data_IF_101385773145
#
_entry.id   IF_101385773145
#
_cell.length_a   1.000
_cell.length_b   1.000
_cell.length_c   1.000
_cell.angle_alpha   90.00
_cell.angle_beta   90.00
_cell.angle_gamma   90.00
#
_symmetry.space_group_name_H-M   'P 1'
#
loop_
_entity.id
_entity.type
_entity.pdbx_description
1 polymer ?
#
# COMPACT_ATOMS: atom_id res chain seq x y z
N UNK A 1 -15.64 -12.06 -10.06
CA UNK A 1 -16.81 -11.15 -11.56
C UNK A 1 -17.73 -11.78 -11.62
N UNK A 2 -18.09 -13.37 -12.18
CA UNK A 2 -19.14 -14.02 -12.51
C UNK A 2 -20.50 -13.76 -11.70
N UNK A 3 -20.13 -13.51 -10.02
CA UNK A 3 -21.14 -13.63 -9.50
C UNK A 3 -21.96 -12.10 -9.51
N UNK A 4 -21.02 -11.60 -10.03
CA UNK A 4 -21.95 -9.68 -10.27
C UNK A 4 -22.91 -10.23 -11.16
N UNK A 5 -23.26 -10.77 -12.09
CA UNK A 5 -23.81 -10.48 -13.30
C UNK A 5 -25.19 -11.87 -13.18
N UNK A 6 -24.70 -12.34 -12.25
CA UNK A 6 -26.11 -13.28 -11.72
C UNK A 6 -27.14 -12.94 -10.49
N UNK A 7 -28.02 -12.91 -10.97
CA UNK A 7 -29.49 -12.79 -10.40
C UNK A 7 -29.05 -13.41 -8.69
N UNK A 8 -29.33 -12.82 -7.68
CA UNK A 8 -29.69 -11.46 -7.41
C UNK A 8 -28.73 -10.46 -7.34
N UNK A 9 -27.64 -10.72 -7.66
CA UNK A 9 -26.75 -9.32 -7.88
C UNK A 9 -26.90 -8.39 -8.60
N UNK A 10 -27.07 -8.90 -10.17
CA UNK A 10 -27.15 -8.18 -11.00
C UNK A 10 -28.68 -6.79 -10.58
N UNK A 11 -29.32 -7.11 -10.37
CA UNK A 11 -30.34 -5.83 -10.16
C UNK A 11 -30.32 -5.03 -9.05
N UNK A 12 -29.68 -5.85 -8.11
CA UNK A 12 -29.13 -4.74 -6.76
C UNK A 12 -28.01 -4.14 -6.78
N UNK A 13 -27.07 -4.28 -7.55
CA UNK A 13 -26.10 -3.48 -7.82
C UNK A 13 -25.61 -2.39 -8.72
N UNK A 14 -26.78 -3.09 -10.45
CA UNK A 14 -26.66 -2.14 -11.32
C UNK A 14 -27.12 -0.72 -11.25
N UNK A 15 -28.08 -0.45 -10.67
CA UNK A 15 -28.50 1.15 -10.57
C UNK A 15 -27.04 2.11 -10.13
N UNK A 16 -26.07 1.53 -9.23
CA UNK A 16 -24.79 1.60 -8.25
C UNK A 16 -23.39 2.12 -9.63
N UNK A 17 -23.47 0.88 -10.48
CA UNK A 17 -22.23 0.57 -10.96
C UNK A 17 -21.50 2.16 -11.97
N UNK A 18 -20.74 2.13 -11.51
CA UNK A 18 -19.88 3.33 -12.07
C UNK A 18 -19.50 3.24 -14.09
N UNK A 19 -20.53 3.87 -14.71
CA UNK A 19 -20.45 3.63 -16.27
C UNK A 19 -19.29 4.93 -16.58
N UNK A 20 -17.82 4.78 -15.73
CA UNK A 20 -17.07 5.70 -16.60
C UNK A 20 -17.59 7.18 -16.42
N UNK A 21 -18.56 7.27 -15.32
CA UNK A 21 -19.10 8.79 -15.27
C UNK A 21 -18.21 9.47 -13.76
N UNK A 22 -16.99 10.01 -14.35
CA UNK A 22 -16.58 10.80 -12.91
C UNK A 22 -16.74 11.40 -12.09
N UNK A 23 -18.24 11.65 -11.99
CA UNK A 23 -19.23 12.14 -10.90
C UNK A 23 -19.70 11.02 -10.02
N UNK A 24 -19.04 9.53 -9.74
CA UNK A 24 -19.30 8.55 -8.80
C UNK A 24 -19.07 9.04 -7.59
N UNK A 25 -20.27 9.26 -7.24
CA UNK A 25 -20.50 10.08 -5.54
C UNK A 25 -20.61 8.75 -4.44
N UNK A 26 -19.87 9.25 -3.44
CA UNK A 26 -20.41 8.52 -2.07
C UNK A 26 -21.57 8.14 -1.62
N UNK A 27 -22.58 8.32 -2.33
CA UNK A 27 -23.76 8.01 -2.29
C UNK A 27 -24.13 6.42 -3.00
N UNK A 28 -23.61 6.47 -4.10
CA UNK A 28 -23.58 5.97 -5.24
C UNK A 28 -22.80 4.27 -4.56
N UNK A 29 -21.91 4.54 -4.18
CA UNK A 29 -20.53 3.36 -3.57
C UNK A 29 -21.88 2.93 -2.52
N UNK A 30 -22.43 3.84 -1.49
CA UNK A 30 -22.90 3.42 -0.14
C UNK A 30 -24.20 2.43 -0.91
N UNK A 31 -24.53 2.75 -1.88
CA UNK A 31 -25.72 2.19 -2.42
C UNK A 31 -25.52 0.85 -2.92
N UNK A 32 -24.05 0.68 -3.77
CA UNK A 32 -23.59 -0.63 -4.37
C UNK A 32 -23.26 -1.48 -3.18
N UNK A 33 -23.08 -1.08 -1.94
CA UNK A 33 -22.34 -1.63 -1.08
C UNK A 33 -23.73 -2.67 -0.42
N UNK A 34 -24.64 -1.66 -0.48
CA UNK A 34 -26.08 -2.12 0.16
C UNK A 34 -26.77 -3.05 -0.24
N UNK A 35 -26.56 -2.85 -2.23
CA UNK A 35 -27.10 -3.97 -2.96
C UNK A 35 -26.49 -5.12 -2.80
N UNK A 36 -25.13 -5.21 -2.41
CA UNK A 36 -24.26 -6.64 -2.26
C UNK A 36 -24.88 -7.26 -0.99
N UNK A 37 -25.34 -6.00 -0.03
CA UNK A 37 -26.21 -6.90 1.33
C UNK A 37 -27.68 -7.66 1.05
N UNK A 38 -28.36 -6.87 0.38
CA UNK A 38 -29.41 -6.79 -0.03
C UNK A 38 -29.79 -8.02 -0.98
N UNK A 39 -28.18 -8.70 -1.52
CA UNK A 39 -28.44 -9.74 -2.46
C UNK A 39 -28.63 -11.18 -1.71
N UNK A 40 -27.79 -11.13 -0.27
CA UNK A 40 -27.30 -11.97 0.90
C UNK A 40 -26.38 -12.40 0.52
N UNK A 41 -25.28 -11.58 0.16
CA UNK A 41 -23.75 -11.59 0.23
C UNK A 41 -23.17 -11.61 1.69
N UNK A 42 -23.79 -10.69 2.70
CA UNK A 42 -23.78 -10.73 3.91
C UNK A 42 -24.87 -10.45 5.09
N UNK A 43 -24.35 -11.14 5.75
CA UNK A 43 -25.50 -11.29 6.88
C UNK A 43 -25.47 -10.40 8.21
N UNK A 44 -23.80 -9.94 8.37
CA UNK A 44 -23.70 -8.92 9.43
C UNK A 44 -24.55 -7.57 8.89
N UNK A 45 -25.57 -7.22 10.44
CA UNK A 45 -25.87 -5.91 9.92
C UNK A 45 -25.45 -4.75 9.99
N UNK A 46 -23.81 -4.73 10.11
CA UNK A 46 -22.95 -3.41 10.45
C UNK A 46 -22.55 -3.64 9.14
N UNK A 47 -22.51 -4.64 8.29
CA UNK A 47 -21.62 -4.76 6.74
C UNK A 47 -21.35 -3.23 5.77
N UNK A 48 -22.64 -3.26 5.82
CA UNK A 48 -22.70 -1.66 5.48
C UNK A 48 -21.79 -0.42 5.55
N UNK A 49 -21.24 -0.21 7.10
CA UNK A 49 -21.79 0.81 7.25
C UNK A 49 -19.43 0.75 7.70
N UNK A 50 -19.44 -0.46 7.84
CA UNK A 50 -17.98 -0.98 8.73
C UNK A 50 -17.20 -0.76 6.59
N UNK A 51 -17.88 -1.55 5.32
CA UNK A 51 -17.27 -0.84 4.29
C UNK A 51 -17.09 0.57 3.49
N UNK A 52 -18.16 1.10 4.50
CA UNK A 52 -18.24 2.44 4.10
C UNK A 52 -17.18 3.37 4.86
N UNK A 53 -17.08 3.23 5.99
CA UNK A 53 -15.56 3.46 7.00
C UNK A 53 -14.35 3.33 6.58
N UNK A 54 -14.09 2.16 5.97
CA UNK A 54 -13.25 1.82 5.36
C UNK A 54 -12.83 2.70 3.88
N UNK A 55 -13.85 2.65 3.12
CA UNK A 55 -13.93 3.86 1.84
C UNK A 55 -13.64 5.20 2.75
N UNK A 56 -14.34 5.84 3.56
CA UNK A 56 -13.86 7.22 4.10
C UNK A 56 -12.40 7.02 4.38
N UNK A 57 -12.11 5.97 5.22
CA UNK A 57 -10.65 6.29 6.16
C UNK A 57 -9.46 6.20 5.04
N UNK A 58 -9.62 5.08 3.92
CA UNK A 58 -8.59 5.73 2.74
C UNK A 58 -8.88 6.34 1.45
N UNK A 59 -9.90 6.95 1.56
CA UNK A 59 -10.33 7.66 0.70
C UNK A 59 -10.53 7.28 -1.05
N UNK A 60 -11.22 6.31 -0.78
CA UNK A 60 -11.39 5.17 -2.05
C UNK A 60 -11.86 5.62 -3.06
N UNK A 61 -13.12 6.49 -2.86
CA UNK A 61 -14.03 7.09 -3.72
C UNK A 61 -13.27 7.68 -4.71
N UNK A 62 -11.58 8.08 -4.85
CA UNK A 62 -11.14 8.75 -5.40
C UNK A 62 -10.91 7.99 -6.90
N UNK A 63 -10.79 6.59 -6.74
CA UNK A 63 -10.47 5.76 -7.85
C UNK A 63 -11.53 5.41 -8.52
N UNK A 64 -13.18 5.88 -7.98
CA UNK A 64 -14.06 5.64 -8.88
C UNK A 64 -14.38 6.93 -9.74
N UNK A 65 -13.78 8.01 -9.60
CA UNK A 65 -13.66 9.25 -10.58
C UNK A 65 -12.29 9.00 -11.36
N UNK A 66 -11.34 8.11 -11.42
CA UNK A 66 -10.25 8.18 -11.90
C UNK A 66 -9.91 7.52 -13.01
N UNK A 67 -9.56 7.54 -14.23
CA UNK A 67 -9.05 6.44 -15.46
C UNK A 67 -7.91 6.06 -14.82
N UNK A 68 -7.72 4.77 -15.24
CA UNK A 68 -6.45 3.90 -15.67
C UNK A 68 -5.06 4.30 -16.03
N UNK A 69 -5.17 5.87 -16.32
CA UNK A 69 -4.16 6.32 -16.75
C UNK A 69 -3.68 7.79 -15.78
N UNK A 70 -4.83 7.96 -15.47
CA UNK A 70 -4.81 9.23 -13.90
C UNK A 70 -4.80 8.52 -12.89
N UNK A 71 -4.68 7.01 -12.27
CA UNK A 71 -4.45 6.54 -11.23
C UNK A 71 -2.91 5.93 -11.65
N UNK A 72 -2.05 5.55 -13.24
CA UNK A 72 -1.03 5.22 -13.26
C UNK A 72 0.14 6.63 -13.06
N UNK A 73 -0.77 7.92 -13.53
CA UNK A 73 0.12 9.19 -13.33
C UNK A 73 -0.15 9.56 -11.95
N UNK A 74 -0.94 9.03 -11.33
CA UNK A 74 -1.25 9.63 -9.54
C UNK A 74 -0.31 9.01 -8.93
N UNK A 75 0.88 8.12 -9.26
CA UNK A 75 1.35 7.21 -8.75
C UNK A 75 0.57 6.28 -7.63
N UNK A 76 -0.53 6.35 -7.95
CA UNK A 76 -1.46 5.85 -6.81
C UNK A 76 -1.88 6.54 -5.65
N UNK A 77 -1.26 7.23 -5.34
CA UNK A 77 -1.05 7.67 -3.57
C UNK A 77 -0.51 9.56 -3.50
N UNK A 78 -0.79 9.91 -2.49
CA UNK A 78 -0.69 11.27 -1.89
C UNK A 78 0.82 12.25 -2.64
N UNK A 79 2.15 11.31 -3.62
CA UNK A 79 3.01 11.47 -4.33
C UNK A 79 2.87 12.45 -5.26
N UNK A 80 3.20 13.67 -5.05
CA UNK A 80 2.66 15.30 -5.89
C UNK A 80 4.15 15.13 -6.72
N UNK A 81 4.76 14.12 -6.69
CA UNK A 81 6.27 14.15 -7.67
C UNK A 81 5.53 13.50 -9.19
N UNK A 82 6.46 13.13 -9.93
CA UNK A 82 6.45 12.14 -11.32
C UNK A 82 6.90 11.08 -10.75
N UNK A 83 5.99 9.66 -11.14
CA UNK A 83 6.77 8.33 -10.87
C UNK A 83 7.39 8.49 -11.94
N UNK A 84 8.76 7.81 -11.91
CA UNK A 84 9.92 7.56 -12.78
C UNK A 84 9.62 5.77 -12.95
N UNK A 85 9.99 5.74 -14.25
CA UNK A 85 9.91 4.05 -14.65
C UNK A 85 10.81 3.23 -13.67
N UNK A 86 11.79 3.59 -12.77
CA UNK A 86 12.04 3.01 -11.90
C UNK A 86 11.53 2.69 -10.68
N UNK A 87 10.90 3.90 -10.03
CA UNK A 87 9.85 3.58 -8.86
C UNK A 87 8.80 2.79 -9.57
N UNK A 88 8.08 3.16 -10.84
CA UNK A 88 7.07 1.67 -11.32
C UNK A 88 7.84 0.66 -11.03
N UNK A 89 9.29 0.48 -11.70
CA UNK A 89 9.87 -1.10 -11.49
C UNK A 89 9.79 -1.66 -10.39
N UNK A 90 10.01 -1.02 -9.34
CA UNK A 90 10.07 -1.13 -8.20
C UNK A 90 8.91 -1.65 -7.45
N UNK A 91 7.90 -0.58 -7.39
CA UNK A 91 6.63 -0.74 -7.04
C UNK A 91 6.01 -2.20 -8.04
N UNK A 92 6.55 -2.54 -8.76
CA UNK A 92 5.92 -3.91 -9.90
C UNK A 92 6.39 -4.67 -9.19
N UNK A 93 7.58 -5.05 -8.89
CA UNK A 93 7.89 -6.32 -8.17
C UNK A 93 8.07 -6.53 -7.08
N UNK A 94 7.78 -5.66 -6.13
CA UNK A 94 7.28 -5.35 -4.60
C UNK A 94 5.78 -6.10 -4.51
N UNK A 95 4.44 -5.63 -6.42
CA UNK A 95 3.50 -5.42 -5.19
C UNK A 95 3.24 -7.16 -5.98
N UNK A 96 3.75 -7.81 -6.57
CA UNK A 96 3.56 -9.12 -7.14
C UNK A 96 4.39 -10.38 -6.38
N UNK A 97 5.48 -9.70 -5.55
CA UNK A 97 6.40 -10.61 -4.72
C UNK A 97 7.59 -10.91 -5.48
N UNK A 98 8.24 -10.38 -7.03
CA UNK A 98 9.02 -11.07 -7.97
C UNK A 98 10.68 -10.70 -7.61
N UNK A 99 10.65 -10.53 -6.37
CA UNK A 99 11.98 -10.08 -5.70
C UNK A 99 12.99 -11.56 -6.00
N UNK A 100 14.16 -11.06 -5.94
CA UNK A 100 15.41 -12.51 -6.48
C UNK A 100 15.35 -13.22 -4.96
N UNK A 101 15.14 -12.60 -3.77
CA UNK A 101 14.78 -13.71 -2.49
C UNK A 101 13.48 -13.79 -1.97
N UNK A 102 13.09 -14.80 -1.67
CA UNK A 102 11.44 -15.25 -1.12
C UNK A 102 11.19 -14.57 0.20
N UNK A 103 9.81 -14.82 0.15
CA UNK A 103 9.75 -14.24 1.62
C UNK A 103 10.11 -15.25 2.69
N UNK A 104 10.68 -15.21 3.69
CA UNK A 104 10.89 -16.07 4.90
C UNK A 104 11.05 -15.26 5.81
N UNK A 105 10.98 -16.33 7.20
CA UNK A 105 10.77 -15.28 8.58
C UNK A 105 12.19 -14.70 8.86
N UNK A 106 12.20 -13.38 9.14
CA UNK A 106 13.57 -12.50 9.80
C UNK A 106 14.06 -11.90 8.65
N UNK A 107 13.70 -11.87 7.37
CA UNK A 107 14.50 -11.61 6.33
C UNK A 107 14.08 -9.92 5.14
N UNK A 108 12.87 -9.23 5.97
CA UNK A 108 12.46 -8.37 5.30
C UNK A 108 13.28 -7.53 4.52
N UNK A 109 14.81 -7.24 5.21
CA UNK A 109 15.44 -6.33 4.69
C UNK A 109 16.03 -6.97 3.66
N UNK A 110 16.45 -8.36 3.68
CA UNK A 110 16.99 -9.41 2.24
C UNK A 110 15.70 -9.24 1.33
N UNK A 111 14.31 -9.21 1.47
CA UNK A 111 13.39 -9.35 0.88
C UNK A 111 13.28 -7.94 -0.03
N UNK A 112 13.53 -6.55 0.74
CA UNK A 112 13.71 -5.61 0.43
C UNK A 112 14.79 -5.75 -0.83
N UNK A 113 16.01 -5.94 0.02
CA UNK A 113 17.20 -5.51 -1.48
C UNK A 113 16.89 -6.31 -2.41
N UNK A 114 16.13 -7.45 -2.23
CA UNK A 114 15.73 -8.82 -3.47
C UNK A 114 14.94 -7.75 -4.77
N UNK A 115 13.79 -7.33 -4.70
CA UNK A 115 13.29 -6.32 -4.82
C UNK A 115 14.13 -5.40 -5.30
N UNK A 116 14.52 -4.53 -4.81
CA UNK A 116 15.53 -3.16 -5.77
C UNK A 116 16.38 -3.98 -6.62
N UNK A 117 17.51 -5.11 -6.35
CA UNK A 117 17.73 -5.84 -7.68
C UNK A 117 17.00 -6.24 -8.88
N UNK A 118 16.20 -7.14 -8.55
CA UNK A 118 14.75 -7.16 -9.64
C UNK A 118 14.62 -6.08 -10.18
N UNK A 119 14.41 -5.19 -9.63
CA UNK A 119 14.09 -3.57 -10.83
C UNK A 119 15.05 -3.11 -11.13
N UNK A 120 16.26 -3.49 -11.15
CA UNK A 120 17.38 -2.86 -11.62
C UNK A 120 17.91 -1.77 -11.39
N UNK A 121 17.67 -1.28 -9.27
CA UNK A 121 17.73 -0.38 -9.15
C UNK A 121 19.69 0.01 -9.14
N UNK A 122 20.26 1.67 -9.66
CA UNK A 122 21.37 1.27 -9.51
C UNK A 122 21.97 1.32 -7.73
N UNK A 123 21.47 1.94 -6.68
CA UNK A 123 21.77 2.02 -5.58
C UNK A 123 20.91 0.69 -4.49
N UNK A 124 21.31 -0.76 -4.59
CA UNK A 124 21.46 -1.45 -3.74
C UNK A 124 20.97 -1.17 -2.16
N UNK A 125 19.86 -1.47 -1.44
CA UNK A 125 19.73 -1.15 -0.10
C UNK A 125 20.56 -2.31 0.44
N UNK A 126 21.02 -2.29 2.14
CA UNK A 126 22.21 -2.93 2.58
C UNK A 126 21.60 -2.81 4.11
N UNK A 127 22.35 -4.01 4.56
CA UNK A 127 22.11 -3.96 6.09
C UNK A 127 20.43 -5.07 6.36
N UNK A 128 20.77 -5.21 7.53
CA UNK A 128 19.80 -4.88 7.99
C UNK A 128 18.03 -4.17 8.86
N UNK A 129 16.81 -3.82 8.42
CA UNK A 129 15.88 -3.14 8.71
C UNK A 129 16.05 -1.46 9.46
N UNK A 130 16.87 -1.48 10.10
CA UNK A 130 17.39 -0.44 11.00
C UNK A 130 18.66 0.34 10.28
N UNK A 131 19.45 -0.39 9.81
CA UNK A 131 20.68 -0.25 9.18
C UNK A 131 20.00 0.37 8.04
N UNK A 132 19.18 -0.14 7.04
CA UNK A 132 18.68 0.78 6.12
C UNK A 132 18.10 2.05 6.38
N UNK A 133 17.40 2.76 7.38
CA UNK A 133 16.88 3.78 8.01
C UNK A 133 18.33 4.64 7.94
N UNK A 134 19.18 4.39 8.93
CA UNK A 134 20.50 4.72 9.39
C UNK A 134 21.74 5.18 8.28
N UNK A 135 21.51 4.34 7.36
CA UNK A 135 22.25 4.78 5.92
C UNK A 135 21.66 5.09 4.93
N UNK A 136 20.38 5.73 4.91
CA UNK A 136 19.47 6.18 3.70
C UNK A 136 19.05 7.33 3.94
N UNK A 137 18.49 7.87 5.63
CA UNK A 137 17.72 8.60 6.17
C UNK A 137 18.27 10.25 5.14
N UNK A 138 19.33 10.42 5.24
CA UNK A 138 19.43 11.80 4.36
C UNK A 138 18.97 12.26 3.29
N UNK A 139 18.01 10.68 2.17
CA UNK A 139 17.48 10.64 1.46
C UNK A 139 15.82 10.31 1.21
N UNK A 140 15.26 10.46 2.46
CA UNK A 140 14.40 10.17 3.05
C UNK A 140 13.71 11.34 4.15
N UNK A 141 12.71 10.85 4.42
CA UNK A 141 12.12 11.46 5.45
C UNK A 141 11.21 11.20 6.65
N UNK A 142 10.60 11.82 7.36
CA UNK A 142 10.12 11.27 8.40
C UNK A 142 8.77 11.19 8.32
N UNK A 143 8.07 12.15 7.75
CA UNK A 143 6.92 12.39 7.47
C UNK A 143 6.11 11.18 6.84
N UNK A 144 4.75 10.90 6.84
CA UNK A 144 3.99 10.14 6.15
C UNK A 144 3.60 10.86 5.11
N UNK A 145 3.32 11.66 4.87
CA UNK A 145 2.68 12.02 3.59
C UNK A 145 3.97 11.78 2.42
N UNK A 146 3.03 12.46 1.37
CA UNK A 146 4.26 12.14 0.17
C UNK A 146 5.05 11.60 0.36
N UNK A 147 5.37 10.13 0.45
CA UNK A 147 6.02 9.11 0.14
C UNK A 147 5.66 8.87 -0.99
N UNK A 148 7.15 8.28 -1.88
CA UNK A 148 7.37 8.23 -3.17
C UNK A 148 7.04 6.79 -3.22
N UNK A 149 6.27 6.35 -4.36
CA UNK A 149 6.09 5.18 -5.02
C UNK A 149 7.61 4.33 -5.22
N UNK A 150 7.63 2.95 -4.15
CA UNK A 150 9.28 2.28 -4.80
C UNK A 150 10.03 3.07 -3.39
N UNK A 151 9.59 3.81 -2.64
CA UNK A 151 10.62 4.13 -1.15
C UNK A 151 10.03 2.59 -0.64
N UNK A 152 11.56 2.83 0.32
CA UNK A 152 11.70 1.81 1.25
C UNK A 152 10.93 2.48 2.89
N UNK A 153 10.42 1.87 3.33
CA UNK A 153 9.38 2.73 4.75
C UNK A 153 9.64 1.64 5.77
N UNK A 154 10.50 2.05 6.64
CA UNK A 154 11.00 1.97 7.87
C UNK A 154 10.34 2.16 9.30
N UNK A 155 10.03 1.13 9.93
CA UNK A 155 9.21 1.12 11.20
C UNK A 155 10.27 0.34 12.40
N UNK A 156 9.81 0.21 13.22
CA UNK A 156 10.30 -0.44 14.96
C UNK A 156 10.21 -1.72 14.75
N UNK A 157 9.35 -2.37 13.68
CA UNK A 157 9.73 -3.77 13.96
C UNK A 157 8.62 -4.90 15.27
N UNK A 158 8.59 -5.98 15.50
CA UNK A 158 7.67 -6.43 16.19
C UNK A 158 8.62 -7.25 17.15
N UNK A 159 8.22 -7.54 18.68
CA UNK A 159 8.99 -8.77 18.91
C UNK A 159 10.02 -8.05 19.60
N UNK A 160 10.76 -9.00 19.82
CA UNK A 160 12.08 -9.04 20.66
C UNK A 160 13.32 -8.54 19.53
N UNK A 161 13.77 -9.28 18.61
CA UNK A 161 13.88 -9.45 17.47
C UNK A 161 13.95 -7.76 16.24
N UNK A 162 12.52 -7.84 16.27
CA UNK A 162 11.94 -6.15 15.75
C UNK A 162 11.79 -5.66 16.11
N UNK A 163 12.80 -4.98 17.58
CA UNK A 163 12.83 -4.12 18.11
C UNK A 163 14.50 -3.75 18.20
N UNK A 164 15.18 -4.59 17.89
CA UNK A 164 16.93 -4.62 17.72
C UNK A 164 17.03 -4.51 16.34
N UNK A 165 16.31 -4.92 15.31
CA UNK A 165 16.61 -4.77 14.11
C UNK A 165 15.33 -4.23 13.07
N UNK A 166 14.21 -3.71 13.29
CA UNK A 166 13.62 -2.92 12.95
C UNK A 166 12.81 -4.02 12.38
N UNK A 167 11.83 -3.42 11.24
CA UNK A 167 11.31 -3.97 9.99
C UNK A 167 11.25 -2.64 8.93
N UNK A 168 10.99 -2.96 7.64
CA UNK A 168 11.17 -3.21 6.52
C UNK A 168 10.03 -3.19 5.52
N UNK A 169 9.13 -2.31 4.68
CA UNK A 169 8.50 -2.50 3.43
C UNK A 169 9.33 -1.79 2.47
N UNK A 170 8.08 -2.07 0.94
CA UNK A 170 7.82 -1.43 0.23
C UNK A 170 6.96 0.10 0.20
N UNK A 171 7.02 0.82 -0.22
CA UNK A 171 5.30 1.57 0.12
C UNK A 171 5.16 1.63 -1.37
N UNK A 172 4.05 1.26 -2.01
CA UNK A 172 3.26 1.04 -3.54
C UNK A 172 2.98 1.90 -3.90
N UNK A 173 2.37 3.35 -3.30
CA UNK A 173 1.69 4.45 -3.17
C UNK A 173 0.26 3.78 -2.84
N UNK A 174 -0.43 4.66 -2.79
CA UNK A 174 -2.60 4.74 -2.21
C UNK A 174 -2.37 4.21 -0.99
N UNK A 175 -1.16 4.88 -0.17
CA UNK A 175 -1.34 4.31 1.17
C UNK A 175 -0.67 2.70 1.61
N UNK A 176 -0.48 1.65 0.54
CA UNK A 176 -0.32 0.52 0.70
C UNK A 176 1.06 0.26 0.87
N UNK A 177 1.63 -1.03 1.58
CA UNK A 177 2.87 -1.19 1.76
C UNK A 177 2.95 -2.66 1.23
N UNK A 178 4.03 -3.03 0.43
CA UNK A 178 4.05 -4.60 0.40
C UNK A 178 5.43 -5.21 1.26
N UNK A 179 5.22 -5.93 1.84
CA UNK A 179 5.98 -6.28 3.43
C UNK A 179 6.32 -8.19 3.30
N UNK A 180 7.72 -8.18 3.62
CA UNK A 180 7.45 -9.92 4.62
C UNK A 180 7.55 -9.74 6.03
N UNK A 181 6.67 -10.41 6.44
CA UNK A 181 6.28 -10.91 8.01
C UNK A 181 6.68 -12.18 8.18
N UNK A 182 7.58 -12.76 7.09
CA UNK A 182 7.74 -14.50 7.45
C UNK A 182 6.95 -15.03 6.20
N UNK A 183 6.34 -14.36 5.21
CA UNK A 183 5.38 -14.18 4.50
C UNK A 183 4.84 -12.88 3.88
N UNK A 184 4.93 -12.92 2.92
CA UNK A 184 4.40 -11.96 1.60
C UNK A 184 2.90 -11.43 1.84
N UNK A 185 2.76 -10.13 2.21
CA UNK A 185 1.73 -9.63 2.32
C UNK A 185 1.59 -7.57 2.29
N UNK A 186 0.33 -7.68 1.48
CA UNK A 186 -0.06 -6.12 0.81
C UNK A 186 -1.24 -5.81 1.99
N UNK A 187 -0.61 -4.35 2.70
CA UNK A 187 -1.68 -4.03 3.38
C UNK A 187 -1.20 -2.33 3.56
N UNK A 188 -2.35 -1.14 4.65
CA UNK A 188 -2.35 -0.63 4.19
C UNK A 188 -0.86 -0.07 5.48
N UNK A 189 -0.60 1.24 5.50
CA UNK A 189 0.63 2.18 5.41
C UNK A 189 0.49 1.90 7.41
N UNK A 190 -1.59 2.47 7.72
CA UNK A 190 -1.60 2.43 8.71
C UNK A 190 -1.70 0.79 9.77
N UNK A 191 -2.35 -0.29 8.98
CA UNK A 191 -1.97 -1.77 9.43
C UNK A 191 -0.48 -2.08 9.53
N UNK A 192 0.35 -1.68 8.93
CA UNK A 192 1.50 -2.02 8.65
C UNK A 192 2.20 -1.90 9.92
N UNK A 193 1.74 -0.08 9.98
CA UNK A 193 2.58 0.60 11.25
C UNK A 193 2.03 0.19 12.95
N UNK A 194 0.52 -0.33 12.78
CA UNK A 194 -0.20 -0.60 14.06
C UNK A 194 -0.02 -1.95 14.33
N UNK A 195 0.89 -2.76 13.64
CA UNK A 195 1.05 -4.25 14.11
C UNK A 195 2.60 -4.18 14.33
N UNK A 196 3.59 -3.03 14.75
CA UNK A 196 4.51 -2.62 15.47
C UNK A 196 4.71 -2.31 16.81
N UNK A 197 5.72 -2.20 17.28
CA UNK A 197 5.65 -2.38 19.10
C UNK A 197 5.83 -1.24 19.63
N UNK A 198 6.80 -0.35 19.31
CA UNK A 198 7.18 0.60 19.41
C UNK A 198 6.52 1.97 19.08
N UNK A 199 6.24 3.41 19.36
CA UNK A 199 6.08 4.51 19.16
C UNK A 199 7.07 5.53 18.45
N UNK A 200 7.14 5.53 17.70
CA UNK A 200 8.11 6.79 17.10
C UNK A 200 7.30 8.08 17.06
N UNK A 201 7.87 9.19 16.80
CA UNK A 201 7.19 11.04 16.31
C UNK A 201 5.92 10.98 16.49
N UNK A 202 5.56 10.21 17.38
CA UNK A 202 3.42 10.45 17.80
C UNK A 202 2.80 9.31 17.54
N UNK A 203 3.28 8.88 16.11
CA UNK A 203 2.93 7.18 15.17
C UNK A 203 3.39 5.68 15.97
N UNK A 204 2.64 5.29 15.98
CA UNK A 204 3.44 3.61 16.30
C UNK A 204 3.77 3.21 15.45
N UNK A 205 4.92 2.58 15.38
CA UNK A 205 5.73 1.46 14.25
C UNK A 205 6.63 2.68 12.65
N UNK A 206 6.12 3.90 13.34
CA UNK A 206 6.46 4.42 12.43
C UNK A 206 8.26 5.15 12.42
N UNK A 207 8.91 4.92 11.46
CA UNK A 207 10.27 5.64 11.89
C UNK A 207 10.90 6.56 10.58
N UNK A 208 10.20 6.23 9.30
CA UNK A 208 10.10 7.15 8.35
C UNK A 208 10.56 6.54 6.82
N UNK A 209 10.73 7.18 5.73
CA UNK A 209 10.80 6.29 5.01
C UNK A 209 12.20 7.10 4.02
N UNK A 210 12.95 6.22 3.26
CA UNK A 210 14.40 6.33 2.40
C UNK A 210 13.90 6.19 0.97
N UNK A 211 14.52 6.58 0.57
CA UNK A 211 15.45 6.25 -1.59
C UNK A 211 16.28 5.79 -1.48
N UNK A 212 16.98 4.66 -1.72
CA UNK A 212 18.29 5.09 -2.03
C UNK A 212 18.89 5.08 -3.31
N UNK A 213 20.03 5.82 -3.13
CA UNK A 213 20.22 7.04 -4.43
C UNK A 213 19.62 8.12 -4.51
N UNK A 214 18.58 8.57 -3.95
CA UNK A 214 17.97 9.97 -3.79
C UNK A 214 16.70 9.31 -4.60
N UNK A 215 15.40 9.49 -4.45
CA UNK A 215 14.31 9.96 -5.13
C UNK A 215 14.67 10.67 -6.62
N UNK A 216 14.30 9.26 -7.46
CA UNK A 216 14.63 9.45 -9.29
C UNK A 216 14.01 11.10 -9.80
N UNK A 217 14.85 11.96 -10.43
CA UNK A 217 14.57 13.06 -10.83
C UNK A 217 13.42 12.47 -12.21
N UNK A 218 12.68 13.37 -12.57
CA UNK A 218 11.62 12.80 -13.96
C UNK A 218 12.50 13.09 -15.35
#
# INVERSE_FOLDING_TARGET
>A
VYKRQREPYASKVSPYLNKNDKNYTKEAARGFVNGIRAAGWATDSSYVEKCVQHMDNYNLYRFDNMTYEEYQKSGGGNYDGTVTPLMQSIVDHAAKNQGIYPCTPDMCAQWVTGIYQAAGAPTIPYGNAIDMWNNYKNTGNTSMENIPPGAIVCGSGYGTMGSIYGHVGIYLGNGMVANNRGYFSVESLEEWCSWQTATCQGHQGWIGWVFPGGVPAS
#
